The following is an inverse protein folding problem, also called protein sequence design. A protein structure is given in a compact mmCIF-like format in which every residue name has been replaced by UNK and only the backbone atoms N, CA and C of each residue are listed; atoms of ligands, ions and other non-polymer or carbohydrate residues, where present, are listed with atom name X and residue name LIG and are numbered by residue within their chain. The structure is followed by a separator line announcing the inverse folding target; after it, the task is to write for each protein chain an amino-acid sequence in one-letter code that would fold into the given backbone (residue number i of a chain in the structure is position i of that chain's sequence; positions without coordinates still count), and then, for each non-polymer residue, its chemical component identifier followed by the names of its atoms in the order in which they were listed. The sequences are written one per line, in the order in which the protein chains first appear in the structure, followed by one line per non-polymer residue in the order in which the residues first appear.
data_IF_542966790741
#
_entry.id   IF_542966790741
#
_cell.length_a   1.000
_cell.length_b   1.000
_cell.length_c   1.000
_cell.angle_alpha   90.00
_cell.angle_beta   90.00
_cell.angle_gamma   90.00
#
_symmetry.space_group_name_H-M   'P 1'
#
loop_
_entity.id
_entity.type
_entity.pdbx_description
1 polymer ?
#
# COMPACT_ATOMS: atom_id res chain seq x y z
N UNK A 1 21.33 39.04 -11.11
CA UNK A 1 21.74 37.58 -10.75
C UNK A 1 21.77 36.74 -9.53
N UNK A 2 22.18 37.63 -8.38
CA UNK A 2 21.98 37.09 -7.00
C UNK A 2 20.44 36.54 -6.68
N UNK A 3 19.59 37.37 -6.91
CA UNK A 3 17.92 37.19 -7.15
C UNK A 3 18.14 35.75 -6.60
N UNK A 4 17.71 35.13 -8.47
CA UNK A 4 17.54 33.98 -8.85
C UNK A 4 18.04 33.39 -8.58
N UNK A 5 19.01 32.96 -8.10
CA UNK A 5 19.99 32.20 -7.51
C UNK A 5 19.41 31.62 -6.09
N UNK A 6 18.66 32.99 -5.60
CA UNK A 6 18.53 32.28 -3.84
C UNK A 6 17.52 31.78 -4.25
N UNK A 7 16.16 32.35 -5.08
CA UNK A 7 15.17 31.41 -5.53
C UNK A 7 15.13 30.16 -5.58
N UNK A 8 16.12 29.69 -6.62
CA UNK A 8 16.11 28.57 -6.90
C UNK A 8 16.54 27.32 -6.44
N UNK A 9 17.72 28.20 -5.11
CA UNK A 9 18.39 27.20 -3.63
C UNK A 9 17.59 26.78 -3.02
N UNK A 10 15.86 27.90 -2.62
CA UNK A 10 15.37 27.82 -1.80
C UNK A 10 14.43 26.84 -2.24
N UNK A 11 13.63 26.86 -3.56
CA UNK A 11 12.93 25.75 -4.25
C UNK A 11 13.14 24.13 -3.85
N UNK A 12 14.55 24.25 -4.33
CA UNK A 12 15.29 22.43 -4.81
C UNK A 12 15.71 22.03 -2.81
N UNK A 13 15.52 23.11 -1.90
CA UNK A 13 15.48 22.62 -0.34
C UNK A 13 14.07 22.57 -0.12
N UNK A 14 13.16 23.25 -0.11
CA UNK A 14 11.69 22.76 0.24
C UNK A 14 11.51 21.40 -0.99
N UNK A 15 11.57 21.33 -2.10
CA UNK A 15 11.32 19.66 -2.53
C UNK A 15 12.53 18.75 -2.42
N UNK A 16 13.41 18.67 -1.78
CA UNK A 16 13.62 17.64 -0.90
C UNK A 16 13.63 17.23 0.60
N UNK A 17 12.84 18.47 1.15
CA UNK A 17 12.37 18.32 2.39
C UNK A 17 11.31 17.55 2.39
N UNK A 18 9.94 18.04 0.93
CA UNK A 18 8.66 17.28 1.14
C UNK A 18 9.47 16.03 0.60
N UNK A 19 10.53 14.92 0.10
CA UNK A 19 10.76 14.08 -0.41
C UNK A 19 10.77 13.28 0.57
N UNK A 20 12.03 13.95 1.38
CA UNK A 20 12.39 13.49 2.45
C UNK A 20 11.22 13.11 3.74
N UNK A 21 9.55 14.14 3.28
CA UNK A 21 8.56 13.83 4.39
C UNK A 21 8.26 12.57 3.71
N UNK A 22 8.14 12.47 2.48
CA UNK A 22 7.53 11.21 1.64
C UNK A 22 7.65 10.29 1.83
N UNK A 23 8.96 9.96 2.29
CA UNK A 23 9.59 8.75 2.06
C UNK A 23 9.97 7.91 3.58
N UNK A 24 9.78 9.29 4.57
CA UNK A 24 9.61 8.94 5.91
C UNK A 24 8.06 7.63 6.40
N UNK A 25 7.32 8.72 5.50
CA UNK A 25 6.20 8.47 5.48
C UNK A 25 5.53 7.30 5.57
N UNK A 26 6.26 6.87 3.99
CA UNK A 26 6.01 5.71 3.41
C UNK A 26 6.75 4.21 4.12
N UNK A 27 7.87 4.69 4.26
CA UNK A 27 8.36 3.97 5.15
C UNK A 27 7.79 3.91 6.66
N UNK A 28 7.19 4.45 7.10
CA UNK A 28 6.43 4.26 8.25
C UNK A 28 5.21 3.42 8.42
N UNK A 29 4.60 3.63 7.24
CA UNK A 29 3.30 3.24 7.30
C UNK A 29 3.56 1.59 6.53
N UNK A 30 4.74 1.48 5.53
CA UNK A 30 4.66 0.25 5.07
C UNK A 30 5.20 -0.72 6.02
N UNK A 31 6.22 -0.25 6.59
CA UNK A 31 6.70 -1.07 7.90
C UNK A 31 6.06 -1.06 9.06
N UNK A 32 4.71 -0.55 9.32
CA UNK A 32 3.72 -1.02 10.18
C UNK A 32 2.56 -1.99 9.73
N UNK A 33 2.54 -1.87 8.29
CA UNK A 33 1.55 -2.72 7.60
C UNK A 33 1.86 -4.47 7.69
N UNK A 34 3.35 -4.40 7.72
CA UNK A 34 3.93 -5.87 6.53
C UNK A 34 4.19 -6.76 8.27
N UNK A 35 3.56 -6.14 9.30
CA UNK A 35 2.89 -7.27 10.58
C UNK A 35 1.39 -7.33 10.31
N UNK A 36 0.98 -7.35 9.19
CA UNK A 36 -0.78 -7.61 9.24
C UNK A 36 -1.04 -8.94 10.01
N UNK A 37 -0.20 -10.08 9.17
CA UNK A 37 -0.17 -11.35 9.18
C UNK A 37 -0.22 -11.64 10.66
N UNK A 38 -0.04 -11.34 11.44
CA UNK A 38 0.22 -11.85 13.06
C UNK A 38 -1.08 -11.32 13.38
N UNK A 39 -2.09 -10.78 13.08
CA UNK A 39 -3.53 -10.57 13.14
C UNK A 39 -4.08 -11.64 13.07
N UNK A 40 -3.50 -12.83 12.05
CA UNK A 40 -4.27 -14.02 11.44
C UNK A 40 -3.75 -15.53 12.45
N UNK A 41 -2.12 -15.03 13.27
CA UNK A 41 -1.93 -16.11 13.92
C UNK A 41 -2.62 -16.55 15.23
N UNK A 42 -3.39 -15.53 15.75
CA UNK A 42 -4.34 -15.29 16.94
C UNK A 42 -5.89 -16.00 16.09
N UNK A 43 -6.10 -15.95 14.92
CA UNK A 43 -7.81 -16.53 14.41
C UNK A 43 -7.37 -17.16 13.80
N UNK A 44 -9.01 -17.86 13.30
CA UNK A 44 -9.33 -18.73 12.28
C UNK A 44 -9.68 -18.10 11.10
N UNK A 45 -9.15 -18.32 9.88
CA UNK A 45 -9.60 -17.40 9.20
C UNK A 45 -9.89 -18.06 7.27
N UNK A 46 -10.65 -17.42 6.81
CA UNK A 46 -10.66 -18.43 5.68
C UNK A 46 -9.43 -18.60 4.45
N UNK A 47 -8.69 -19.47 3.40
CA UNK A 47 -7.65 -19.49 2.82
C UNK A 47 -7.68 -17.99 2.00
N UNK A 48 -8.62 -17.76 1.64
CA UNK A 48 -8.64 -16.26 0.54
C UNK A 48 -8.21 -15.33 1.37
N UNK A 49 -8.65 -14.77 2.80
CA UNK A 49 -8.30 -14.41 3.43
C UNK A 49 -6.70 -14.24 3.58
N UNK A 50 -6.74 -15.29 4.08
CA UNK A 50 -5.29 -15.87 5.01
C UNK A 50 -4.11 -15.28 3.67
N UNK A 51 -4.11 -15.98 2.49
CA UNK A 51 -3.35 -15.67 1.11
C UNK A 51 -3.09 -14.26 0.87
N UNK A 52 -4.33 -13.30 1.13
CA UNK A 52 -4.48 -11.57 0.30
C UNK A 52 -3.55 -11.00 1.41
N UNK A 53 -3.63 -11.58 3.17
CA UNK A 53 -2.94 -10.83 3.76
C UNK A 53 -1.61 -11.51 3.58
N UNK A 54 -1.29 -12.34 3.59
CA UNK A 54 0.41 -13.26 3.82
C UNK A 54 0.90 -12.16 2.21
N UNK A 55 -0.05 -12.30 1.20
CA UNK A 55 0.92 -11.36 0.03
C UNK A 55 1.17 -9.64 0.43
N UNK A 56 -0.25 -9.13 1.00
CA UNK A 56 0.21 -7.86 1.37
C UNK A 56 1.51 -7.49 2.29
N UNK A 57 1.79 -8.61 3.22
CA UNK A 57 2.19 -8.38 4.51
C UNK A 57 3.84 -8.68 3.73
N UNK A 58 4.29 -9.46 3.20
CA UNK A 58 5.50 -10.25 2.35
C UNK A 58 5.92 -8.76 1.55
N UNK A 59 4.90 -8.27 0.83
CA UNK A 59 5.45 -7.22 -0.21
C UNK A 59 5.75 -5.74 0.53
N UNK A 60 4.79 -5.55 1.97
CA UNK A 60 5.40 -4.62 2.36
C UNK A 60 6.35 -4.77 3.20
N UNK A 61 6.73 -5.51 3.51
CA UNK A 61 8.15 -5.94 4.29
C UNK A 61 9.57 -5.86 3.63
N UNK A 62 8.76 -6.55 2.23
CA UNK A 62 10.30 -6.26 0.96
C UNK A 62 10.13 -4.82 0.34
N UNK A 63 9.40 -4.05 0.54
CA UNK A 63 9.20 -2.60 -0.04
C UNK A 63 10.03 -1.80 1.09
N UNK A 64 9.48 -1.90 3.11
CA UNK A 64 10.26 -1.54 3.52
C UNK A 64 11.66 -1.53 3.62
N UNK A 65 12.45 -3.12 3.47
CA UNK A 65 13.75 -3.23 3.15
C UNK A 65 14.52 -2.59 2.03
N UNK A 66 13.72 -2.53 0.65
CA UNK A 66 14.28 -1.96 -0.06
C UNK A 66 14.30 -0.37 -0.17
N UNK A 67 13.68 0.81 0.52
CA UNK A 67 13.31 1.86 1.35
C UNK A 67 14.62 1.69 2.09
N UNK A 68 15.34 0.93 3.20
CA UNK A 68 15.64 1.19 3.58
C UNK A 68 17.45 0.81 3.01
N UNK A 69 17.37 0.29 2.02
CA UNK A 69 18.60 -0.25 1.29
C UNK A 69 18.62 0.93 0.26
N UNK A 70 17.38 1.85 -0.26
CA UNK A 70 17.68 3.22 -1.13
C UNK A 70 18.23 4.06 -0.42
N UNK A 71 17.97 4.21 0.86
CA UNK A 71 18.96 5.39 2.00
C UNK A 71 19.41 4.71 2.66
N UNK A 72 20.36 3.87 2.39
CA UNK A 72 21.75 3.32 2.51
C UNK A 72 22.73 3.91 1.52
N UNK A 73 22.30 3.87 0.08
CA UNK A 73 23.01 3.64 -1.37
C UNK A 73 22.56 5.33 -1.37
N UNK A 74 22.00 6.64 -1.19
CA UNK A 74 21.21 7.47 -0.94
C UNK A 74 21.20 8.39 0.06
N UNK A 75 22.75 8.58 0.99
CA UNK A 75 22.13 9.18 2.22
C UNK A 75 21.42 10.66 2.52
N UNK A 76 20.87 11.49 1.04
CA UNK A 76 19.97 12.54 1.15
C UNK A 76 18.61 12.03 1.62
N UNK A 77 18.35 11.02 1.41
CA UNK A 77 16.81 10.36 1.50
C UNK A 77 16.89 9.99 3.35
N UNK A 78 15.55 10.35 3.63
CA UNK A 78 15.58 10.14 5.23
C UNK A 78 14.33 9.92 5.58
N UNK A 79 14.27 8.63 6.30
CA UNK A 79 12.98 7.39 6.60
C UNK A 79 12.38 8.05 8.02
N UNK A 80 13.46 8.58 8.56
CA UNK A 80 13.02 9.10 10.22
C UNK A 80 12.37 10.31 10.53
N UNK A 81 11.79 11.07 9.45
CA UNK A 81 11.20 12.43 10.16
C UNK A 81 9.83 11.69 10.60
N UNK A 82 9.41 12.82 11.10
CA UNK A 82 8.09 12.76 11.88
C UNK A 82 7.11 14.12 10.86
N UNK A 83 6.75 14.01 9.58
CA UNK A 83 6.04 14.84 8.74
C UNK A 83 5.17 15.26 9.54
N UNK A 84 4.31 14.51 10.27
CA UNK A 84 2.41 14.83 10.57
C UNK A 84 2.72 15.50 11.74
N UNK A 85 1.66 16.90 12.17
CA UNK A 85 1.90 17.07 12.83
C UNK A 85 1.24 16.61 14.23
N UNK A 86 1.96 16.96 15.25
CA UNK A 86 1.69 16.43 16.81
C UNK A 86 -0.06 15.68 16.87
N UNK A 87 -1.05 16.83 16.70
CA UNK A 87 -1.97 15.94 16.92
C UNK A 87 -2.22 15.14 16.03
N UNK A 88 -2.23 15.09 15.10
CA UNK A 88 -2.20 14.35 14.03
C UNK A 88 -1.72 12.64 14.13
N UNK A 89 -0.60 13.02 14.72
CA UNK A 89 0.22 11.34 15.48
C UNK A 89 -0.32 10.93 16.34
N UNK A 90 -0.89 11.74 16.79
CA UNK A 90 -1.44 11.28 18.20
C UNK A 90 -3.10 10.49 17.49
N UNK A 91 -3.97 11.43 17.08
CA UNK A 91 -4.89 10.81 16.36
C UNK A 91 -4.53 9.13 15.71
N UNK A 92 -3.96 9.74 14.82
CA UNK A 92 -3.45 8.25 14.05
C UNK A 92 -2.76 7.41 14.88
N UNK A 93 -2.04 7.46 15.87
CA UNK A 93 -2.16 6.54 17.27
C UNK A 93 -2.96 6.00 17.59
N UNK A 94 -4.44 6.94 17.71
CA UNK A 94 -5.22 6.79 19.21
C UNK A 94 -6.02 5.60 18.12
N UNK A 95 -6.25 5.43 16.56
CA UNK A 95 -7.31 4.92 15.76
C UNK A 95 -6.18 3.35 15.46
N UNK A 96 -5.19 3.53 15.39
CA UNK A 96 -4.38 2.43 15.23
C UNK A 96 -4.83 1.78 16.41
N UNK A 97 -4.33 2.32 17.75
CA UNK A 97 -4.43 1.28 18.95
C UNK A 97 -6.38 0.92 18.96
N UNK A 98 -6.97 1.49 18.79
CA UNK A 98 -8.11 0.96 18.77
C UNK A 98 -8.77 0.13 17.35
N UNK A 99 -7.96 0.13 16.80
CA UNK A 99 -8.49 -1.10 15.70
C UNK A 99 -7.92 -2.31 15.89
N UNK A 100 -6.42 -2.61 16.43
CA UNK A 100 -5.77 -3.14 17.02
C UNK A 100 -6.57 -3.89 17.93
N UNK A 101 -6.86 -3.22 19.41
CA UNK A 101 -7.73 -3.38 20.49
C UNK A 101 -9.40 -4.20 20.16
N UNK A 102 -9.62 -4.07 18.70
CA UNK A 102 -10.74 -4.29 18.00
C UNK A 102 -10.78 -5.78 17.79
N UNK A 103 -9.07 -6.06 17.49
CA UNK A 103 -9.09 -7.56 16.81
C UNK A 103 -8.35 -8.45 18.29
N UNK A 104 -7.90 -8.20 19.30
CA UNK A 104 -8.21 -8.49 20.27
C UNK A 104 -8.50 -10.01 20.60
N UNK A 105 -7.37 -10.87 20.84
CA UNK A 105 -7.92 -12.57 21.15
C UNK A 105 -9.06 -12.70 21.28
N UNK A 106 -10.00 -12.81 22.69
CA UNK A 106 -10.72 -12.88 23.28
C UNK A 106 -11.90 -12.26 23.39
N UNK A 107 -11.46 -10.72 23.37
CA UNK A 107 -12.73 -9.67 23.29
C UNK A 107 -13.23 -9.12 21.93
N UNK A 108 -12.55 -9.57 20.85
CA UNK A 108 -12.54 -8.46 19.52
C UNK A 108 -13.09 -9.14 18.65
N UNK A 109 -13.04 -8.84 17.22
CA UNK A 109 -14.13 -9.39 16.47
C UNK A 109 -13.56 -10.87 16.28
N UNK A 110 -14.54 -11.82 15.93
CA UNK A 110 -14.13 -13.00 15.00
C UNK A 110 -14.87 -13.27 13.75
N UNK A 111 -14.23 -14.76 12.84
CA UNK A 111 -15.02 -14.86 11.82
C UNK A 111 -15.18 -13.80 10.97
N UNK A 112 -16.08 -13.88 9.71
CA UNK A 112 -16.71 -13.08 8.71
C UNK A 112 -16.48 -11.91 9.35
N UNK A 113 -17.08 -10.76 10.44
CA UNK A 113 -16.78 -9.91 10.91
C UNK A 113 -15.46 -9.18 10.72
N UNK A 114 -14.91 -10.12 11.39
CA UNK A 114 -13.26 -9.74 11.50
C UNK A 114 -12.18 -9.74 10.22
N UNK A 115 -12.94 -11.03 9.56
CA UNK A 115 -11.77 -10.99 8.06
C UNK A 115 -12.36 -9.84 6.99
N UNK A 116 -14.07 -9.36 7.08
CA UNK A 116 -14.16 -8.56 6.47
C UNK A 116 -13.83 -6.69 7.30
N UNK A 117 -13.67 -6.83 8.14
CA UNK A 117 -12.84 -5.46 8.91
C UNK A 117 -11.86 -5.36 8.88
N UNK A 118 -10.69 -6.09 9.23
CA UNK A 118 -9.44 -6.42 8.31
C UNK A 118 -8.75 -6.22 6.86
N UNK A 119 -9.72 -6.85 6.39
CA UNK A 119 -9.46 -6.80 4.54
C UNK A 119 -10.05 -5.26 4.16
N UNK A 120 -10.94 -4.25 4.86
CA UNK A 120 -11.40 -3.16 4.71
C UNK A 120 -10.43 -1.82 5.64
N UNK A 121 -9.63 -2.35 6.43
CA UNK A 121 -8.74 -1.81 7.10
C UNK A 121 -7.21 -1.46 6.40
N UNK A 122 -6.76 -2.94 5.82
CA UNK A 122 -5.63 -2.86 4.76
C UNK A 122 -6.08 -2.18 3.35
N UNK A 123 -7.57 -2.33 2.73
CA UNK A 123 -7.60 -1.79 1.47
C UNK A 123 -7.99 -0.65 1.39
N UNK A 124 -8.28 0.12 2.49
CA UNK A 124 -8.02 1.48 3.12
C UNK A 124 -6.33 1.88 2.87
N UNK A 125 -5.41 1.27 3.72
CA UNK A 125 -3.77 1.42 3.74
C UNK A 125 -3.24 1.50 2.38
N UNK A 126 -3.68 0.60 1.48
CA UNK A 126 -2.76 0.05 0.66
C UNK A 126 -3.50 1.36 -0.69
N UNK A 127 -5.04 2.08 -0.49
CA UNK A 127 -5.05 2.68 -1.26
C UNK A 127 -4.18 4.24 -1.39
N UNK A 128 -3.82 4.34 0.47
CA UNK A 128 -2.94 5.67 0.97
C UNK A 128 -1.66 5.45 -0.18
N UNK A 129 -1.00 4.35 0.13
CA UNK A 129 0.14 3.82 -0.01
C UNK A 129 0.33 4.03 -1.47
N UNK A 130 -0.35 3.48 -2.28
CA UNK A 130 -0.13 3.30 -3.69
C UNK A 130 -0.53 5.13 -4.41
N UNK A 131 -0.88 5.65 -3.96
CA UNK A 131 -1.03 7.03 -4.42
C UNK A 131 -0.17 8.02 -3.77
N UNK A 132 0.14 7.58 -2.93
CA UNK A 132 1.88 8.26 -1.92
C UNK A 132 3.10 7.71 -2.77
N UNK A 133 2.95 6.65 -3.42
CA UNK A 133 4.47 6.39 -4.43
C UNK A 133 4.23 6.66 -5.51
N UNK A 134 3.16 6.79 -5.55
CA UNK A 134 2.95 7.46 -7.24
C UNK A 134 3.24 9.40 -7.05
N UNK A 135 3.01 10.28 -5.88
CA UNK A 135 3.42 11.34 -5.97
C UNK A 135 5.03 10.91 -5.60
N UNK A 136 5.63 10.48 -4.78
CA UNK A 136 6.83 10.41 -5.01
C UNK A 136 7.36 10.09 -5.99
N UNK A 137 7.07 9.53 -6.48
CA UNK A 137 7.60 9.35 -8.34
C UNK A 137 7.57 10.17 -9.80
N UNK A 138 6.68 10.80 -9.04
CA UNK A 138 6.71 12.45 -9.65
C UNK A 138 7.27 13.63 -9.54
N UNK A 139 7.48 13.39 -7.96
CA UNK A 139 8.38 14.44 -7.54
C UNK A 139 10.02 14.00 -7.61
N UNK A 140 9.94 12.53 -7.82
CA UNK A 140 11.89 12.28 -8.15
C UNK A 140 12.02 12.08 -9.69
N UNK A 141 11.15 12.38 -10.70
CA UNK A 141 11.85 12.35 -11.86
C UNK A 141 12.71 13.76 -12.49
N UNK A 142 12.59 14.32 -11.75
CA UNK A 142 13.69 15.07 -11.85
C UNK A 142 14.92 15.39 -11.50
N UNK A 143 15.34 14.63 -10.99
CA UNK A 143 16.51 14.32 -9.85
C UNK A 143 16.91 12.60 -10.09
N UNK A 144 16.09 11.87 -10.35
CA UNK A 144 16.35 10.75 -10.45
C UNK A 144 15.32 9.77 -11.25
N UNK A 145 15.55 9.24 -12.50
CA UNK A 145 15.04 8.32 -13.33
C UNK A 145 14.85 6.72 -12.71
N UNK A 146 15.91 6.31 -11.46
CA UNK A 146 15.63 5.03 -11.12
C UNK A 146 14.97 5.28 -9.60
N UNK A 147 15.28 6.35 -8.93
CA UNK A 147 14.19 6.14 -7.77
C UNK A 147 12.99 6.62 -8.09
N UNK A 148 12.57 7.36 -9.30
CA UNK A 148 11.19 7.12 -9.76
C UNK A 148 10.68 5.88 -10.13
N UNK A 149 11.07 5.38 -11.25
CA UNK A 149 11.18 3.95 -11.87
C UNK A 149 10.40 2.63 -10.14
N UNK A 150 11.56 2.95 -9.09
CA UNK A 150 11.65 1.90 -7.84
C UNK A 150 9.91 2.44 -7.51
N UNK A 151 9.96 3.59 -7.32
CA UNK A 151 8.44 4.15 -6.75
C UNK A 151 6.92 4.19 -7.74
N UNK A 152 7.15 3.61 -9.16
CA UNK A 152 6.23 3.53 -10.00
C UNK A 152 6.08 1.80 -9.82
N UNK A 153 7.50 0.88 -9.34
CA UNK A 153 7.20 -0.43 -9.25
C UNK A 153 5.85 -0.54 -8.24
N UNK A 154 6.21 0.16 -6.88
CA UNK A 154 6.06 -0.12 -5.80
C UNK A 154 4.33 0.34 -6.23
N UNK A 155 3.87 1.40 -7.15
CA UNK A 155 2.50 1.76 -7.36
C UNK A 155 2.15 0.79 -7.95
N UNK A 156 2.76 0.12 -8.91
CA UNK A 156 2.45 -0.85 -9.40
C UNK A 156 1.28 -1.99 -9.01
N UNK A 157 2.46 -2.83 -7.58
CA UNK A 157 1.93 -3.63 -7.08
C UNK A 157 0.99 -3.48 -6.11
N UNK A 158 1.40 -1.94 -5.36
CA UNK A 158 0.59 -1.78 -4.61
C UNK A 158 -1.01 -1.73 -5.03
N UNK A 159 -1.39 -1.49 -6.28
CA UNK A 159 -2.44 -1.38 -7.16
C UNK A 159 -3.21 -2.76 -6.78
N UNK A 160 -2.09 -3.73 -7.95
CA UNK A 160 -2.29 -5.05 -7.83
C UNK A 160 -3.19 -5.81 -6.56
N UNK A 161 -2.24 -5.13 -5.27
CA UNK A 161 -3.17 -6.32 -3.75
C UNK A 161 -4.31 -5.27 -3.50
N UNK A 162 -4.10 -4.10 -4.04
CA UNK A 162 -5.76 -3.04 -3.54
C UNK A 162 -6.92 -3.49 -4.22
N UNK A 163 -6.53 -4.02 -5.46
CA UNK A 163 -7.55 -4.76 -6.48
C UNK A 163 -7.96 -6.45 -6.55
N UNK A 164 -6.69 -7.04 -5.69
CA UNK A 164 -6.92 -8.07 -4.71
C UNK A 164 -8.06 -8.60 -4.03
N UNK A 165 -7.45 -7.75 -3.09
CA UNK A 165 -8.25 -7.54 -1.65
C UNK A 165 -9.70 -6.96 -2.06
N UNK A 166 -10.21 -5.87 -3.33
CA UNK A 166 -11.46 -5.86 -3.21
C UNK A 166 -11.47 -7.19 -4.08
N UNK A 167 -11.21 -7.59 -5.25
CA UNK A 167 -11.96 -9.28 -5.50
C UNK A 167 -12.45 -9.68 -4.37
N UNK A 168 -11.79 -10.22 -3.16
CA UNK A 168 -11.87 -10.97 -2.38
C UNK A 168 -12.92 -10.32 -1.47
N UNK A 169 -12.90 -8.91 -0.97
CA UNK A 169 -14.35 -8.17 -0.39
C UNK A 169 -15.72 -8.41 -0.83
N UNK A 170 -15.80 -8.22 -2.70
CA UNK A 170 -17.21 -8.42 -3.12
C UNK A 170 -17.51 -10.18 -3.81
N UNK A 171 -16.16 -10.78 -3.61
CA UNK A 171 -17.29 -12.07 -3.95
C UNK A 171 -17.35 -12.25 -2.38
N UNK A 172 -16.53 -12.17 -1.04
CA UNK A 172 -16.89 -13.29 0.04
C UNK A 172 -17.93 -12.18 1.14
N UNK A 173 -17.92 -10.69 0.86
CA UNK A 173 -18.78 -10.12 1.99
C UNK A 173 -19.56 -9.28 1.78
N UNK A 174 -19.93 -8.71 -0.19
CA UNK A 174 -20.73 -7.83 -0.57
C UNK A 174 -21.83 -8.38 -1.33
N UNK A 175 -22.86 -7.80 -1.14
CA UNK A 175 -23.78 -8.45 -1.97
C UNK A 175 -23.75 -8.03 -3.11
N UNK A 176 -23.36 -7.21 -4.13
CA UNK A 176 -23.17 -7.12 -5.63
C UNK A 176 -21.61 -7.60 -5.95
N UNK A 177 -21.30 -8.19 -6.64
CA UNK A 177 -20.08 -8.62 -6.86
C UNK A 177 -19.45 -8.05 -8.06
N UNK A 178 -19.27 -7.00 -8.32
CA UNK A 178 -18.56 -6.22 -9.30
C UNK A 178 -18.01 -7.11 -10.19
N UNK A 179 -17.03 -7.83 -9.57
CA UNK A 179 -16.27 -8.36 -10.60
C UNK A 179 -16.60 -9.45 -11.43
N UNK A 180 -17.94 -9.90 -11.00
CA UNK A 180 -18.44 -11.26 -11.44
C UNK A 180 -18.64 -11.59 -12.72
N UNK A 181 -18.73 -10.24 -13.80
CA UNK A 181 -18.87 -9.99 -15.50
C UNK A 181 -17.56 -10.15 -16.33
N UNK A 182 -16.63 -9.75 -15.42
CA UNK A 182 -14.94 -9.98 -15.74
C UNK A 182 -14.75 -10.87 -16.60
N UNK A 183 -14.85 -11.82 -15.18
CA UNK A 183 -14.43 -13.22 -15.70
C UNK A 183 -15.44 -14.73 -16.63
N UNK A 184 -16.77 -13.77 -16.81
CA UNK A 184 -17.85 -14.21 -17.70
C UNK A 184 -16.94 -13.62 -18.94
N UNK A 185 -16.46 -12.87 -19.03
CA UNK A 185 -15.95 -12.23 -20.33
C UNK A 185 -15.08 -12.95 -21.34
N UNK A 186 -13.97 -13.07 -20.54
CA UNK A 186 -12.73 -13.52 -20.54
C UNK A 186 -13.12 -15.77 -20.93
N UNK A 187 -13.66 -16.02 -20.65
CA UNK A 187 -14.24 -17.33 -20.83
C UNK A 187 -15.27 -17.73 -22.04
N UNK A 188 -15.70 -16.59 -22.26
CA UNK A 188 -16.39 -16.51 -23.74
C UNK A 188 -15.27 -16.10 -25.01
N UNK A 189 -14.24 -15.53 -24.58
CA UNK A 189 -13.24 -15.09 -25.69
C UNK A 189 -12.50 -16.41 -25.97
N UNK A 190 -12.49 -17.42 -24.90
CA UNK A 190 -11.40 -18.74 -25.04
C UNK A 190 -12.11 -19.46 -25.48
N UNK A 191 -13.27 -19.75 -25.65
CA UNK A 191 -14.65 -20.15 -26.35
C UNK A 191 -14.59 -20.61 -27.69
N UNK A 192 -14.70 -18.56 -28.19
CA UNK A 192 -14.78 -18.49 -29.36
C UNK A 192 -13.53 -18.77 -30.11
N UNK A 193 -12.53 -18.37 -29.61
CA UNK A 193 -11.05 -18.78 -30.10
C UNK A 193 -10.92 -20.48 -31.06
N UNK A 194 -10.88 -21.09 -30.16
CA UNK A 194 -10.85 -22.90 -30.18
C UNK A 194 -12.41 -22.67 -31.66
N UNK A 195 -13.09 -21.98 -31.82
CA UNK A 195 -14.06 -22.61 -32.98
C UNK A 195 -13.55 -21.95 -34.42
N UNK A 196 -12.65 -21.03 -34.07
CA UNK A 196 -12.55 -20.78 -35.67
C UNK A 196 -11.18 -21.25 -36.41
N UNK A 197 -10.31 -21.85 -35.73
CA UNK A 197 -9.03 -22.35 -35.99
C UNK A 197 -9.15 -24.17 -36.62
N UNK A 198 -10.68 -24.42 -36.77
CA UNK A 198 -11.06 -25.40 -37.33
C UNK A 198 -12.20 -25.72 -38.43
N UNK A 199 -11.52 -25.07 -39.67
CA UNK A 199 -12.22 -24.63 -40.69
C UNK A 199 -10.58 -24.87 -42.17
#
# INVERSE_FOLDING_TARGET
MLLISLSSQAQTNAEQKALNEGYSLLYGDVSALSHADLLLDVKLESDDTQKVVDDIADYLGDLAQGLQQLAQDYPAIRLDLKPLPAIERKTVTAATKARIKSFAPLVGRTGPDFERTLLLTLSGGLNSLRHLTQVIAEAEEPYSEQRAAFMNDAHAHLESLYEETFRVLNRRFFKVDAYADASQSDDRRRTSGEKETAQ
#
